data_IF_891059726142
#
_entry.id   IF_891059726142
#
_cell.length_a   1.000
_cell.length_b   1.000
_cell.length_c   1.000
_cell.angle_alpha   90.00
_cell.angle_beta   90.00
_cell.angle_gamma   90.00
#
_symmetry.space_group_name_H-M   'P 1'
#
loop_
_entity.id
_entity.type
_entity.pdbx_description
1 polymer ?
#
# COMPACT_ATOMS: atom_id res chain seq x y z
N UNK A 1 9.33 -2.79 62.52
CA UNK A 1 9.51 -3.42 61.15
C UNK A 1 8.81 -2.66 60.39
N UNK A 2 8.89 -1.99 58.96
CA UNK A 2 7.93 -1.65 58.43
C UNK A 2 8.87 -1.68 56.84
N UNK A 3 8.30 -3.16 56.12
CA UNK A 3 8.40 -3.56 54.66
C UNK A 3 8.48 -2.45 54.03
N UNK A 4 9.14 -1.74 53.57
CA UNK A 4 8.87 -0.87 52.12
C UNK A 4 8.81 -1.72 51.03
N UNK A 5 7.28 -1.63 50.29
CA UNK A 5 7.26 -2.40 49.46
C UNK A 5 7.81 -1.16 48.11
N UNK A 6 8.82 -2.02 47.27
CA UNK A 6 8.75 -1.22 46.09
C UNK A 6 8.33 -1.36 44.71
N UNK A 7 7.18 -0.88 44.83
CA UNK A 7 6.80 -0.72 43.35
C UNK A 7 7.57 -0.27 42.44
N UNK A 8 8.37 -1.33 41.78
CA UNK A 8 9.00 -1.32 39.80
C UNK A 8 7.91 -0.69 39.03
N UNK A 9 7.86 0.32 39.01
CA UNK A 9 6.54 0.64 37.44
C UNK A 9 7.73 0.22 36.37
N UNK A 10 7.49 -0.80 35.84
CA UNK A 10 8.25 -0.78 34.70
C UNK A 10 7.10 0.04 33.50
N UNK A 11 7.69 1.53 33.33
CA UNK A 11 7.42 1.75 31.93
C UNK A 11 7.82 0.89 30.52
N UNK A 12 6.66 -0.22 30.28
CA UNK A 12 6.64 -0.10 28.49
C UNK A 12 6.50 0.82 27.88
N UNK A 13 7.97 1.70 27.44
CA UNK A 13 7.90 2.01 26.63
C UNK A 13 7.52 1.52 25.18
N UNK A 14 6.48 1.32 24.76
CA UNK A 14 5.84 0.72 23.51
C UNK A 14 5.75 1.83 22.54
N UNK A 15 7.50 1.45 22.10
CA UNK A 15 7.96 1.92 20.27
C UNK A 15 6.57 2.13 19.88
N UNK A 16 5.92 2.87 19.55
CA UNK A 16 4.67 2.92 19.03
C UNK A 16 4.86 3.02 17.63
N UNK A 17 5.17 2.02 17.00
CA UNK A 17 5.37 1.93 15.69
C UNK A 17 4.34 2.77 14.89
N UNK A 18 5.00 3.99 14.59
CA UNK A 18 4.28 4.85 13.63
C UNK A 18 3.51 3.97 12.14
N UNK A 19 2.31 4.13 12.22
CA UNK A 19 2.18 3.81 10.74
C UNK A 19 1.89 4.78 10.43
N UNK A 20 3.18 4.59 9.15
CA UNK A 20 3.37 6.27 8.82
C UNK A 20 3.22 5.52 6.95
N UNK A 21 1.96 5.80 5.83
CA UNK A 21 1.52 5.76 5.19
C UNK A 21 1.89 6.43 4.27
N UNK A 22 2.18 6.75 2.75
CA UNK A 22 1.77 7.84 1.59
C UNK A 22 0.27 7.51 0.50
N UNK A 23 0.02 8.31 0.33
CA UNK A 23 -1.52 7.81 -0.67
C UNK A 23 -1.24 9.10 -1.65
N UNK A 24 -1.63 8.34 -3.02
CA UNK A 24 -2.40 9.59 -3.79
C UNK A 24 -3.87 9.10 -4.53
N UNK A 25 -4.69 10.10 -4.68
CA UNK A 25 -5.51 9.60 -5.09
C UNK A 25 -5.56 10.91 -6.97
N UNK A 26 -5.94 9.84 -7.90
CA UNK A 26 -6.08 10.95 -9.55
C UNK A 26 -7.21 10.48 -10.48
N UNK A 27 -7.89 11.78 -10.45
CA UNK A 27 -9.43 11.75 -11.10
C UNK A 27 -9.08 11.11 -12.89
N UNK A 28 -10.02 10.35 -12.69
CA UNK A 28 -10.45 9.77 -14.48
C UNK A 28 -9.58 10.82 -15.33
N UNK A 29 -10.25 12.21 -15.08
CA UNK A 29 -9.80 12.69 -16.51
C UNK A 29 -8.66 13.08 -16.33
N UNK A 30 -7.09 12.81 -15.37
CA UNK A 30 -5.77 13.08 -15.38
C UNK A 30 -5.52 11.49 -15.78
N UNK A 31 -5.96 10.53 -16.02
CA UNK A 31 -5.46 8.95 -16.20
C UNK A 31 -5.44 8.79 -17.73
N UNK A 32 -4.15 7.90 -17.70
CA UNK A 32 -4.26 7.60 -19.55
C UNK A 32 -5.43 6.79 -20.47
N UNK A 33 -6.21 6.20 -19.05
CA UNK A 33 -7.31 5.40 -19.77
C UNK A 33 -8.68 6.12 -18.96
N UNK A 34 -8.77 6.77 -18.73
CA UNK A 34 -10.03 7.73 -17.94
C UNK A 34 -10.33 7.19 -16.55
N UNK A 35 -9.79 6.02 -16.31
CA UNK A 35 -9.98 5.22 -14.66
C UNK A 35 -9.14 6.31 -13.69
N UNK A 36 -10.33 6.11 -12.62
CA UNK A 36 -9.46 6.96 -11.70
C UNK A 36 -8.27 5.81 -10.85
N UNK A 37 -7.44 6.19 -10.32
CA UNK A 37 -6.02 5.47 -9.87
C UNK A 37 -6.20 6.10 -8.53
N UNK A 38 -6.14 5.37 -7.41
CA UNK A 38 -5.17 5.31 -6.53
C UNK A 38 -4.07 4.22 -5.82
N UNK A 39 -3.08 5.17 -5.16
CA UNK A 39 -2.12 4.47 -4.74
C UNK A 39 -1.51 4.76 -2.79
N UNK A 40 -0.98 3.53 -2.74
CA UNK A 40 -0.73 3.31 -1.36
C UNK A 40 0.32 2.86 -0.55
N UNK A 41 1.72 3.10 0.14
CA UNK A 41 2.13 2.64 0.78
C UNK A 41 1.84 2.34 1.72
N UNK A 42 2.14 0.82 2.48
CA UNK A 42 1.24 0.80 3.81
C UNK A 42 2.75 0.29 4.89
N UNK A 43 3.24 0.97 5.94
CA UNK A 43 3.89 1.15 6.43
C UNK A 43 3.06 0.32 7.91
N UNK A 44 4.20 -0.43 8.65
CA UNK A 44 3.57 -1.16 9.92
C UNK A 44 5.17 -2.02 10.18
N UNK A 45 4.82 -2.68 11.17
CA UNK A 45 6.01 -3.84 10.99
C UNK A 45 6.05 -4.83 9.44
N UNK A 46 6.45 -5.43 9.36
CA UNK A 46 6.38 -5.83 7.55
C UNK A 46 6.01 -7.62 8.50
N UNK A 47 5.98 -7.59 9.36
CA UNK A 47 5.39 -9.09 10.07
C UNK A 47 3.70 -8.53 10.15
N UNK A 48 3.26 -7.50 10.33
CA UNK A 48 2.02 -7.53 10.35
C UNK A 48 1.32 -7.51 9.46
N UNK A 49 1.91 -7.09 8.13
CA UNK A 49 0.96 -6.63 6.91
C UNK A 49 1.50 -7.92 5.63
N UNK A 50 1.41 -9.06 5.92
CA UNK A 50 1.63 -10.20 5.14
C UNK A 50 0.43 -10.94 4.62
N UNK A 51 -0.75 -10.06 5.10
CA UNK A 51 -1.84 -10.94 4.96
C UNK A 51 -3.00 -10.32 3.66
N UNK A 52 -3.47 -11.11 2.27
CA UNK A 52 -4.78 -10.53 1.63
C UNK A 52 -5.91 -11.57 2.59
N UNK A 53 -6.99 -10.78 1.93
CA UNK A 53 -8.19 -11.57 2.69
C UNK A 53 -9.13 -11.34 0.98
N UNK A 54 -9.84 -11.98 0.91
CA UNK A 54 -10.48 -12.19 0.11
C UNK A 54 -12.00 -12.74 0.78
N UNK A 55 -13.64 -11.62 1.47
CA UNK A 55 -14.23 -12.10 1.94
C UNK A 55 -15.59 -12.20 1.08
N UNK A 56 -15.98 -13.24 1.04
CA UNK A 56 -16.89 -13.85 0.57
C UNK A 56 -18.23 -12.96 0.96
N UNK A 57 -19.04 -12.60 0.75
CA UNK A 57 -20.51 -12.08 1.03
C UNK A 57 -21.53 -13.06 1.24
N UNK A 58 -21.97 -13.77 2.56
CA UNK A 58 -22.36 -14.77 2.78
C UNK A 58 -23.66 -14.11 3.60
N UNK A 59 -23.62 -12.65 3.93
CA UNK A 59 -24.50 -12.38 5.18
C UNK A 59 -25.06 -10.88 4.58
N UNK A 60 -25.20 -10.82 3.20
CA UNK A 60 -25.91 -9.53 2.80
C UNK A 60 -24.81 -8.56 2.38
N UNK A 61 -23.80 -8.35 2.83
CA UNK A 61 -22.38 -7.46 2.35
C UNK A 61 -21.80 -7.85 1.40
N UNK A 62 -20.98 -6.89 1.13
CA UNK A 62 -20.23 -6.86 -0.38
C UNK A 62 -18.97 -7.63 -0.14
N UNK A 63 -18.72 -8.54 -0.94
CA UNK A 63 -17.27 -8.89 -1.59
C UNK A 63 -16.66 -8.41 -1.67
N UNK A 64 -15.16 -8.63 -1.01
CA UNK A 64 -14.39 -7.64 -0.83
C UNK A 64 -12.71 -8.29 -1.35
N UNK A 65 -11.99 -7.47 -1.64
CA UNK A 65 -10.49 -7.81 -1.35
C UNK A 65 -9.62 -6.77 -0.13
N UNK A 66 -9.65 -7.25 0.47
CA UNK A 66 -8.67 -6.23 1.42
C UNK A 66 -6.97 -6.62 2.27
N UNK A 67 -6.22 -5.66 2.06
CA UNK A 67 -5.15 -6.37 3.14
C UNK A 67 -5.33 -5.96 4.45
N UNK A 68 -5.42 -7.22 5.22
CA UNK A 68 -5.65 -7.38 7.07
C UNK A 68 -3.99 -7.46 7.56
N UNK A 69 -4.62 -6.73 8.65
CA UNK A 69 -3.54 -7.14 9.96
C UNK A 69 -2.92 -8.50 10.27
N UNK A 70 -1.82 -9.23 10.53
CA UNK A 70 -1.89 -10.54 10.98
C UNK A 70 -2.34 -10.95 11.88
N UNK A 71 -1.98 -10.09 12.92
CA UNK A 71 -2.48 -10.41 14.38
C UNK A 71 -3.70 -9.65 14.87
N UNK A 72 -4.75 -10.03 13.97
CA UNK A 72 -6.50 -9.49 14.03
C UNK A 72 -7.03 -10.78 13.39
N UNK A 73 -7.12 -12.25 14.39
CA UNK A 73 -8.03 -13.31 14.27
C UNK A 73 -9.24 -12.96 13.67
N UNK A 74 -9.53 -11.57 14.30
CA UNK A 74 -11.30 -11.69 13.51
C UNK A 74 -10.95 -10.74 12.23
N UNK A 75 -9.75 -10.37 11.48
CA UNK A 75 -9.73 -9.72 10.39
C UNK A 75 -10.71 -8.22 10.40
N UNK A 76 -10.45 -7.91 11.15
CA UNK A 76 -11.55 -6.66 11.81
C UNK A 76 -10.96 -5.30 11.28
N UNK A 77 -9.44 -5.71 10.66
CA UNK A 77 -8.88 -4.06 10.44
C UNK A 77 -8.33 -4.42 9.47
N UNK A 78 -8.73 -3.27 8.27
CA UNK A 78 -8.23 -3.63 6.70
C UNK A 78 -7.35 -2.33 6.46
N UNK A 79 -6.40 -2.50 5.57
CA UNK A 79 -5.55 -1.45 5.32
C UNK A 79 -6.04 -0.51 4.30
N UNK A 80 -6.27 -1.43 2.93
CA UNK A 80 -6.30 -0.86 1.92
C UNK A 80 -7.70 -1.92 1.49
N UNK A 81 -8.50 -1.39 0.29
CA UNK A 81 -9.08 -2.64 -0.71
C UNK A 81 -9.98 -2.23 -1.47
N UNK A 82 -10.56 -2.81 -2.07
CA UNK A 82 -11.53 -2.66 -3.10
C UNK A 82 -12.57 -3.71 -3.14
N UNK A 83 -14.33 -3.67 -3.67
CA UNK A 83 -15.52 -4.16 -3.53
C UNK A 83 -15.84 -4.72 -4.79
N UNK A 84 -16.89 -5.90 -4.68
CA UNK A 84 -17.44 -5.98 -5.63
C UNK A 84 -18.02 -4.62 -6.66
N UNK A 85 -18.31 -3.50 -5.62
CA UNK A 85 -19.27 -2.43 -6.41
C UNK A 85 -18.15 -1.54 -6.94
N UNK A 86 -17.09 -1.84 -7.14
CA UNK A 86 -15.83 -1.04 -7.54
C UNK A 86 -15.75 0.16 -6.56
N UNK A 87 -16.02 -0.12 -5.59
CA UNK A 87 -15.70 1.23 -4.25
C UNK A 87 -14.64 0.70 -4.02
N UNK A 88 -13.11 1.41 -3.50
CA UNK A 88 -12.47 1.24 -2.75
C UNK A 88 -11.45 2.40 -2.06
N UNK A 89 -10.52 1.94 -1.10
CA UNK A 89 -10.73 2.68 0.21
C UNK A 89 -9.44 2.54 -0.12
N UNK A 90 -8.26 3.28 0.58
CA UNK A 90 -7.01 3.39 1.20
C UNK A 90 -7.52 4.59 2.61
N UNK A 91 -6.40 4.54 3.23
CA UNK A 91 -5.64 5.47 3.80
C UNK A 91 -4.37 5.82 4.84
N UNK A 92 -4.51 6.91 5.31
CA UNK A 92 -3.21 7.10 6.37
C UNK A 92 -3.82 7.76 7.84
N UNK A 93 -3.05 7.36 8.59
CA UNK A 93 -3.25 7.70 10.17
C UNK A 93 -2.77 9.67 10.07
N UNK A 94 -3.65 10.37 10.72
CA UNK A 94 -3.00 11.67 10.55
C UNK A 94 -3.74 12.35 12.19
N UNK A 95 -2.22 12.15 12.76
CA UNK A 95 -2.00 12.47 14.35
C UNK A 95 -2.66 14.20 14.57
N UNK A 96 -2.46 15.10 13.90
CA UNK A 96 -2.83 16.18 13.63
C UNK A 96 -4.20 17.05 13.76
N UNK A 97 -5.36 15.30 14.00
CA UNK A 97 -6.42 16.01 13.57
C UNK A 97 -7.44 16.07 15.31
N UNK A 98 -6.46 16.39 16.01
CA UNK A 98 -7.01 16.24 17.41
C UNK A 98 -7.59 14.80 17.79
N UNK A 99 -7.40 14.01 17.43
CA UNK A 99 -8.42 12.39 17.66
C UNK A 99 -7.86 12.12 19.35
N UNK A 100 -9.03 10.92 20.17
CA UNK A 100 -8.23 10.85 21.48
C UNK A 100 -7.39 9.47 21.53
N UNK A 101 -7.17 8.93 20.14
CA UNK A 101 -6.81 8.19 20.12
C UNK A 101 -6.83 6.56 20.67
N UNK A 102 -8.27 6.91 20.83
CA UNK A 102 -9.16 5.91 21.97
C UNK A 102 -10.39 5.42 21.65
N UNK A 103 -11.54 4.44 21.01
CA UNK A 103 -12.68 4.53 21.13
C UNK A 103 -13.04 2.93 20.36
N UNK A 104 -14.13 2.87 19.78
CA UNK A 104 -14.79 1.65 19.20
C UNK A 104 -14.00 1.56 17.95
N UNK A 105 -13.98 2.27 17.20
CA UNK A 105 -13.87 1.79 15.56
C UNK A 105 -12.49 2.65 15.51
N UNK A 106 -11.54 1.74 15.55
CA UNK A 106 -10.08 2.06 14.60
C UNK A 106 -10.28 2.34 12.96
N UNK A 107 -9.19 3.19 12.18
CA UNK A 107 -9.53 3.39 11.12
C UNK A 107 -9.14 2.14 9.85
N UNK A 108 -8.49 1.19 10.49
CA UNK A 108 -9.06 -0.57 9.73
C UNK A 108 -10.39 -0.85 9.87
N UNK A 109 -11.07 -0.90 11.08
CA UNK A 109 -12.55 -1.06 11.40
C UNK A 109 -13.45 -0.37 10.27
N UNK A 110 -12.85 1.01 10.30
CA UNK A 110 -13.89 1.79 9.31
C UNK A 110 -13.49 1.60 7.99
N UNK A 111 -12.34 1.03 7.47
CA UNK A 111 -12.50 0.67 6.18
C UNK A 111 -13.35 -0.67 5.83
N UNK A 112 -13.09 -1.64 6.67
CA UNK A 112 -13.59 -2.78 6.55
C UNK A 112 -14.97 -3.00 6.55
N UNK A 113 -15.75 -1.74 7.39
CA UNK A 113 -17.28 -1.80 7.37
C UNK A 113 -17.70 -0.71 6.25
N UNK A 114 -16.81 -0.13 5.47
CA UNK A 114 -17.15 0.76 3.75
C UNK A 114 -17.22 -0.26 3.08
N UNK A 115 -16.03 -1.29 3.20
CA UNK A 115 -16.03 -1.88 1.69
C UNK A 115 -17.45 -3.26 2.07
N UNK A 116 -17.49 -3.49 2.98
CA UNK A 116 -18.42 -4.35 3.50
C UNK A 116 -19.96 -3.73 2.92
N UNK A 117 -20.60 -2.69 3.04
CA UNK A 117 -21.92 -1.32 2.80
C UNK A 117 -21.47 0.05 1.82
N UNK A 118 -20.66 0.00 1.41
CA UNK A 118 -20.37 1.12 0.85
C UNK A 118 -20.26 0.88 -0.75
N UNK A 119 -21.14 1.23 -1.51
CA UNK A 119 -20.54 0.96 -3.07
C UNK A 119 -20.40 2.46 -3.98
N UNK A 120 -20.60 3.41 -3.21
CA UNK A 120 -20.41 4.84 -3.51
C UNK A 120 -19.17 5.14 -2.79
N UNK A 121 -18.77 7.28 -3.21
CA UNK A 121 -18.30 8.09 -1.98
C UNK A 121 -19.14 8.75 -1.38
N UNK A 122 -20.22 9.04 -1.83
CA UNK A 122 -21.47 9.42 -1.08
C UNK A 122 -22.19 8.97 -0.11
N UNK A 123 -21.98 7.34 -0.55
CA UNK A 123 -22.79 5.92 0.89
C UNK A 123 -21.78 6.50 1.67
N UNK A 124 -20.20 6.16 1.32
CA UNK A 124 -19.35 6.05 2.45
C UNK A 124 -18.96 7.63 3.18
N UNK A 125 -19.62 9.31 2.62
CA UNK A 125 -19.97 9.95 3.47
C UNK A 125 -20.89 9.84 4.03
N UNK A 126 -22.07 9.53 3.92
CA UNK A 126 -23.17 9.01 5.07
C UNK A 126 -23.21 8.08 5.87
N UNK A 127 -21.84 6.91 5.69
CA UNK A 127 -21.60 6.45 6.92
C UNK A 127 -20.64 7.21 7.57
N UNK A 128 -19.71 7.90 6.91
CA UNK A 128 -19.50 8.83 7.99
C UNK A 128 -19.78 9.96 9.29
N UNK A 129 -20.96 10.00 8.91
CA UNK A 129 -21.91 11.08 9.46
C UNK A 129 -22.00 10.53 10.60
N UNK A 130 -22.53 8.55 10.34
CA UNK A 130 -23.47 8.48 11.75
C UNK A 130 -21.93 7.85 12.46
N UNK A 131 -20.38 7.89 12.23
CA UNK A 131 -19.52 7.45 13.25
C UNK A 131 -19.02 8.45 13.74
N UNK A 132 -19.52 9.66 13.11
CA UNK A 132 -18.60 11.15 13.66
C UNK A 132 -19.32 11.37 15.04
N UNK A 133 -17.96 11.51 16.46
CA UNK A 133 -17.22 11.91 16.27
C UNK A 133 -15.83 10.89 16.21
N UNK A 134 -15.03 11.22 15.17
CA UNK A 134 -13.86 10.09 15.38
C UNK A 134 -12.87 10.24 16.15
N UNK A 135 -12.60 8.84 16.90
CA UNK A 135 -11.77 8.26 18.03
C UNK A 135 -10.11 8.21 17.77
N UNK A 136 -9.81 8.42 16.60
CA UNK A 136 -8.54 8.12 15.22
C UNK A 136 -8.60 8.89 14.01
N UNK A 137 -7.51 9.84 14.29
CA UNK A 137 -7.22 10.63 13.44
C UNK A 137 -6.33 9.91 11.97
N UNK A 138 -7.69 10.06 10.92
CA UNK A 138 -7.31 9.45 9.51
C UNK A 138 -7.59 10.27 8.22
N UNK A 139 -6.66 10.26 7.24
CA UNK A 139 -6.95 10.64 5.93
C UNK A 139 -7.70 9.34 5.50
N UNK A 140 -9.00 9.37 4.50
CA UNK A 140 -9.46 7.79 3.98
C UNK A 140 -9.70 9.01 2.71
N UNK A 141 -9.46 7.85 1.56
CA UNK A 141 -9.04 8.11 0.35
C UNK A 141 -10.28 7.06 0.20
N UNK A 142 -11.09 7.80 -0.71
CA UNK A 142 -11.72 6.65 -1.78
C UNK A 142 -12.10 7.01 -3.14
N UNK A 143 -12.71 5.92 -3.86
CA UNK A 143 -12.95 6.14 -5.45
C UNK A 143 -14.21 5.08 -5.51
N UNK A 144 -15.17 5.34 -6.57
CA UNK A 144 -15.87 4.55 -6.86
C UNK A 144 -16.06 4.21 -8.75
N UNK A 145 -17.18 3.34 -8.49
CA UNK A 145 -17.41 3.03 -10.17
C UNK A 145 -18.35 3.89 -11.05
N UNK A 146 -18.94 5.03 -10.38
CA UNK A 146 -18.59 6.40 -10.97
C UNK A 146 -17.92 7.29 -11.57
N UNK A 147 -16.69 6.93 -10.90
CA UNK A 147 -16.05 8.02 -11.33
C UNK A 147 -15.92 8.69 -9.98
N UNK A 148 -16.45 8.74 -8.71
CA UNK A 148 -15.97 9.82 -7.96
C UNK A 148 -14.74 9.20 -7.16
N UNK A 149 -14.00 10.52 -6.70
CA UNK A 149 -12.44 10.19 -6.35
C UNK A 149 -12.37 11.50 -5.11
N UNK A 150 -11.89 11.11 -3.58
CA UNK A 150 -12.27 12.14 -2.48
C UNK A 150 -11.22 11.78 -1.70
N UNK A 151 -10.84 12.49 -0.90
CA UNK A 151 -10.46 12.55 0.81
C UNK A 151 -11.35 12.87 1.57
N UNK A 152 -10.95 11.93 2.63
CA UNK A 152 -12.02 12.61 4.51
C UNK A 152 -10.86 12.33 4.67
N UNK A 153 -10.56 13.83 5.64
CA UNK A 153 -9.97 14.26 6.90
C UNK A 153 -10.56 14.04 8.19
N UNK A 154 -10.77 13.03 8.80
CA UNK A 154 -11.59 12.42 10.05
C UNK A 154 -10.62 12.87 11.44
N UNK A 155 -11.55 13.20 12.29
CA UNK A 155 -11.15 13.77 13.55
C UNK A 155 -11.91 14.12 14.87
N UNK A 156 -11.41 14.46 16.07
CA UNK A 156 -12.44 14.51 16.83
C UNK A 156 -13.57 15.74 16.64
N UNK A 157 -12.87 16.39 15.56
CA UNK A 157 -14.03 17.52 15.21
C UNK A 157 -15.33 17.00 14.12
N UNK A 158 -15.27 16.34 13.86
CA UNK A 158 -15.90 15.32 12.66
C UNK A 158 -14.99 15.27 11.10
N UNK A 159 -15.42 15.95 10.02
CA UNK A 159 -14.59 15.17 8.86
C UNK A 159 -14.79 16.66 8.08
N UNK A 160 -13.95 16.43 7.26
CA UNK A 160 -13.51 17.70 5.83
C UNK A 160 -13.69 16.48 4.72
N UNK A 161 -14.21 16.75 4.01
CA UNK A 161 -14.05 16.44 2.33
C UNK A 161 -13.64 17.16 1.30
N UNK A 162 -12.57 16.14 0.52
CA UNK A 162 -11.70 16.74 -0.55
C UNK A 162 -11.94 16.03 -1.93
N UNK A 163 -12.84 16.93 -2.55
CA UNK A 163 -13.56 16.13 -3.72
C UNK A 163 -12.02 16.58 -5.06
N UNK A 164 -11.64 14.92 -5.53
CA UNK A 164 -10.29 15.00 -6.48
C UNK A 164 -10.67 15.50 -7.67
N UNK A 165 -12.10 15.81 -8.08
CA UNK A 165 -12.76 15.87 -9.21
C UNK A 165 -13.24 17.23 -9.23
N UNK A 166 -13.21 18.21 -8.52
CA UNK A 166 -13.38 19.49 -8.15
C UNK A 166 -12.10 20.32 -8.72
N UNK A 167 -11.72 21.09 -9.54
CA UNK A 167 -10.82 21.76 -9.94
C UNK A 167 -10.52 22.65 -8.91
N UNK A 168 -11.46 22.93 -8.16
CA UNK A 168 -10.94 24.15 -6.93
C UNK A 168 -10.25 23.36 -5.99
N UNK A 169 -10.46 22.31 -6.04
CA UNK A 169 -10.13 21.84 -4.57
C UNK A 169 -8.41 20.98 -5.04
N UNK A 170 -8.81 20.19 -6.36
CA UNK A 170 -7.36 19.50 -7.09
C UNK A 170 -7.31 20.05 -8.54
N UNK A 171 -6.86 21.37 -8.57
CA UNK A 171 -6.90 21.85 -9.65
C UNK A 171 -6.12 20.94 -11.16
N UNK A 172 -4.52 19.92 -10.26
CA UNK A 172 -4.22 19.26 -11.42
C UNK A 172 -4.70 17.69 -11.42
N UNK A 173 -6.24 17.84 -10.74
CA UNK A 173 -6.82 16.46 -10.98
C UNK A 173 -6.30 15.13 -10.07
N UNK A 174 -5.61 15.48 -9.25
CA UNK A 174 -4.79 14.62 -8.00
C UNK A 174 -4.47 15.39 -6.66
N UNK A 175 -4.63 14.59 -5.79
CA UNK A 175 -4.46 14.99 -4.50
C UNK A 175 -3.66 14.17 -3.96
N UNK A 176 -2.40 14.21 -2.90
CA UNK A 176 -1.27 13.49 -2.26
C UNK A 176 -1.95 13.43 -0.65
N UNK A 177 -1.44 12.60 0.16
CA UNK A 177 -1.54 12.17 1.58
C UNK A 177 -0.42 11.64 2.07
N UNK A 178 0.13 11.88 3.45
CA UNK A 178 0.77 11.54 4.01
C UNK A 178 0.05 10.93 5.79
N UNK A 179 1.13 11.40 6.73
CA UNK A 179 0.41 10.90 8.28
C UNK A 179 -0.07 12.45 8.99
N UNK A 180 -0.12 13.38 8.38
CA UNK A 180 -1.03 14.67 8.42
C UNK A 180 -2.02 14.62 7.52
N UNK A 181 -3.10 15.90 8.03
CA UNK A 181 -4.02 16.02 7.25
C UNK A 181 -3.56 17.71 6.69
N UNK A 182 -4.52 18.51 5.62
CA UNK A 182 -4.34 19.25 5.48
C UNK A 182 -5.10 20.54 5.97
N UNK A 183 -6.06 19.68 6.49
CA UNK A 183 -6.80 20.70 7.37
C UNK A 183 -6.20 20.80 8.63
N UNK A 184 -5.90 19.97 9.66
CA UNK A 184 -5.02 19.87 10.74
C UNK A 184 -3.28 20.61 10.64
N UNK A 185 -2.90 20.49 11.98
CA UNK A 185 -1.93 21.05 12.28
C UNK A 185 -0.77 20.06 11.75
N UNK A 186 0.02 20.56 10.55
CA UNK A 186 0.89 20.17 9.93
C UNK A 186 2.34 19.84 11.01
N UNK A 187 2.33 20.56 12.04
CA UNK A 187 3.87 20.35 12.64
C UNK A 187 3.28 19.57 14.11
N UNK A 188 2.11 19.08 14.13
CA UNK A 188 1.80 17.73 14.94
C UNK A 188 1.79 16.14 13.89
N UNK A 189 1.78 16.78 13.01
CA UNK A 189 1.79 15.41 11.92
C UNK A 189 3.53 15.02 11.52
N UNK A 190 3.21 13.95 10.69
CA UNK A 190 4.67 13.28 10.39
C UNK A 190 4.57 13.18 9.07
N UNK A 191 5.92 12.93 8.24
CA UNK A 191 5.78 12.32 6.51
C UNK A 191 5.77 13.22 5.94
N UNK A 192 6.10 14.84 5.71
CA UNK A 192 5.97 15.64 5.85
C UNK A 192 7.10 15.55 3.69
N UNK A 193 8.49 15.08 3.93
CA UNK A 193 8.86 14.98 3.31
C UNK A 193 8.67 13.56 2.66
N UNK A 194 7.55 12.63 2.78
CA UNK A 194 7.09 11.56 2.40
C UNK A 194 6.07 12.10 1.00
N UNK A 195 5.40 12.95 1.83
CA UNK A 195 4.46 14.30 1.26
C UNK A 195 4.86 14.76 -0.40
N UNK A 196 5.99 15.54 0.69
CA UNK A 196 7.10 15.92 -0.84
C UNK A 196 7.24 15.72 -2.20
N UNK A 197 7.57 14.49 -1.92
CA UNK A 197 8.26 13.71 -2.90
C UNK A 197 7.37 12.66 -3.43
N UNK A 198 6.37 12.30 -2.71
CA UNK A 198 5.00 12.12 -3.45
C UNK A 198 4.39 12.83 -4.40
N UNK A 199 3.99 14.12 -3.99
CA UNK A 199 3.75 15.57 -5.02
C UNK A 199 4.65 15.91 -6.09
N UNK A 200 5.58 15.66 -5.97
CA UNK A 200 6.85 16.23 -7.17
C UNK A 200 6.59 14.84 -7.80
N UNK A 201 6.60 13.36 -7.32
CA UNK A 201 6.70 12.53 -8.48
C UNK A 201 5.58 12.70 -9.25
N UNK A 202 4.41 12.86 -8.87
CA UNK A 202 2.92 13.49 -9.30
C UNK A 202 3.25 14.39 -10.11
N UNK A 203 3.76 15.56 -10.02
CA UNK A 203 4.00 16.78 -10.48
C UNK A 203 4.71 16.45 -12.08
N UNK A 204 5.54 15.31 -11.92
CA UNK A 204 6.70 14.39 -12.66
C UNK A 204 6.13 13.81 -14.11
N UNK A 205 5.00 12.95 -13.58
CA UNK A 205 4.02 12.25 -14.11
C UNK A 205 2.86 13.08 -14.65
N UNK A 206 2.42 13.78 -14.26
CA UNK A 206 1.36 15.02 -14.79
C UNK A 206 2.25 15.71 -16.42
N UNK A 207 3.25 16.08 -15.99
CA UNK A 207 4.08 16.16 -17.09
C UNK A 207 4.65 16.28 -18.01
N UNK A 208 4.75 14.51 -18.01
CA UNK A 208 4.65 13.77 -19.11
C UNK A 208 3.53 13.12 -19.66
N UNK A 209 2.09 13.94 -19.43
CA UNK A 209 0.77 13.71 -20.06
C UNK A 209 -0.17 13.28 -19.12
N UNK A 210 -0.65 12.11 -19.77
CA UNK A 210 -1.95 11.37 -18.49
C UNK A 210 -1.37 10.53 -17.63
N UNK A 211 -1.34 10.57 -16.78
CA UNK A 211 -0.69 9.37 -15.23
C UNK A 211 -1.39 7.53 -15.82
N UNK A 212 -0.62 7.32 -15.76
CA UNK A 212 -0.83 5.77 -15.68
C UNK A 212 -0.56 4.98 -14.22
N UNK A 213 -1.33 3.72 -14.05
CA UNK A 213 -0.73 3.17 -12.62
C UNK A 213 0.29 2.82 -12.61
N UNK A 214 1.25 2.17 -13.88
CA UNK A 214 2.80 2.01 -13.91
C UNK A 214 3.64 3.20 -13.30
N UNK A 215 3.36 4.40 -13.57
CA UNK A 215 4.15 5.67 -13.25
C UNK A 215 3.66 5.34 -11.30
N UNK A 216 2.63 5.23 -10.91
CA UNK A 216 2.26 5.36 -9.56
C UNK A 216 3.20 4.15 -8.74
N UNK A 217 3.38 3.01 -9.74
CA UNK A 217 3.73 1.84 -8.80
C UNK A 217 5.29 2.19 -8.26
N UNK A 218 6.00 3.17 -9.26
CA UNK A 218 7.38 3.44 -9.08
C UNK A 218 7.29 4.21 -8.14
N UNK A 219 6.34 4.81 -7.64
CA UNK A 219 6.63 5.52 -6.21
C UNK A 219 7.12 4.54 -4.77
N UNK A 220 6.32 3.41 -4.94
CA UNK A 220 6.56 2.30 -3.88
C UNK A 220 8.55 2.17 -4.20
N UNK A 221 8.50 2.59 -5.16
CA UNK A 221 10.29 1.77 -4.76
C UNK A 221 10.97 2.60 -5.50
N UNK A 222 11.04 4.05 -5.25
CA UNK A 222 11.29 5.68 -5.42
C UNK A 222 12.54 5.96 -4.53
N UNK A 223 13.72 5.60 -5.19
CA UNK A 223 15.66 5.38 -4.35
C UNK A 223 15.64 7.09 -4.28
N UNK A 224 14.79 8.35 -4.39
CA UNK A 224 15.05 9.25 -4.15
C UNK A 224 14.25 10.01 -2.75
N UNK A 225 15.41 10.95 -2.12
CA UNK A 225 15.15 11.28 -0.54
C UNK A 225 14.36 12.44 -0.35
N UNK A 226 13.34 12.12 0.21
CA UNK A 226 12.52 13.28 -0.34
C UNK A 226 12.69 14.68 0.38
N UNK A 227 13.65 15.39 1.32
CA UNK A 227 13.94 16.48 1.70
C UNK A 227 15.07 17.07 0.80
N UNK A 228 16.47 16.12 0.51
CA UNK A 228 17.38 16.26 0.01
C UNK A 228 17.83 16.51 -1.33
N UNK A 229 16.79 15.62 -1.97
CA UNK A 229 16.70 15.26 -3.61
C UNK A 229 17.61 14.24 -3.95
N UNK A 230 17.97 13.49 -3.07
CA UNK A 230 19.45 12.73 -3.53
C UNK A 230 19.03 11.72 -3.85
N UNK A 231 19.33 11.48 -5.21
CA UNK A 231 19.38 9.78 -5.53
C UNK A 231 19.78 9.13 -5.60
N UNK A 232 19.35 7.58 -4.85
CA UNK A 232 20.97 6.70 -4.72
C UNK A 232 21.03 6.30 -6.36
N UNK A 233 20.78 6.05 -7.10
CA UNK A 233 21.00 5.85 -8.50
C UNK A 233 22.56 6.59 -8.82
N UNK A 234 22.58 7.82 -8.19
CA UNK A 234 23.78 8.73 -8.60
C UNK A 234 24.98 8.50 -8.01
N UNK A 235 25.12 7.33 -6.82
CA UNK A 235 25.44 6.92 -6.09
C UNK A 235 25.97 5.43 -6.22
N UNK A 236 25.37 4.95 -7.41
CA UNK A 236 25.32 3.37 -7.21
C UNK A 236 26.63 2.64 -7.24
N UNK A 237 26.75 1.91 -6.52
CA UNK A 237 27.91 0.66 -6.21
C UNK A 237 28.45 -0.04 -7.43
N UNK A 238 29.66 -0.37 -7.51
CA UNK A 238 30.13 -0.86 -8.60
C UNK A 238 29.81 -2.22 -8.67
N UNK A 239 29.76 -3.43 -7.51
CA UNK A 239 29.07 -4.14 -7.49
C UNK A 239 28.85 -4.53 -6.13
N UNK A 240 28.27 -5.99 -5.55
CA UNK A 240 27.99 -6.35 -4.27
C UNK A 240 28.70 -6.25 -3.25
N UNK A 241 29.90 -6.49 -3.63
CA UNK A 241 31.06 -6.37 -2.63
C UNK A 241 31.30 -4.65 -2.02
N UNK A 242 31.09 -3.91 -2.92
CA UNK A 242 31.66 -2.88 -2.29
C UNK A 242 30.76 -2.04 -0.91
N UNK A 243 31.34 -2.20 0.07
CA UNK A 243 29.84 -2.07 0.92
C UNK A 243 29.69 -0.57 0.94
N UNK A 244 28.56 -0.34 0.98
CA UNK A 244 27.96 1.30 0.93
C UNK A 244 26.56 1.41 1.80
N UNK A 245 26.82 1.80 3.16
CA UNK A 245 26.01 1.82 4.26
C UNK A 245 24.69 2.91 3.97
N UNK A 246 24.08 2.70 3.39
CA UNK A 246 22.87 4.96 3.25
C UNK A 246 22.63 4.33 4.52
N UNK A 247 21.87 5.38 5.03
CA UNK A 247 20.60 6.36 5.49
C UNK A 247 19.46 6.45 4.94
N UNK A 248 18.45 5.50 5.22
CA UNK A 248 17.40 5.03 4.68
C UNK A 248 15.84 5.47 4.82
N UNK A 249 16.06 6.53 5.73
CA UNK A 249 14.91 7.67 6.21
C UNK A 249 14.25 8.51 5.40
N UNK A 250 13.19 8.86 5.20
CA UNK A 250 12.66 9.94 4.57
C UNK A 250 12.49 9.90 3.06
N UNK A 251 12.69 8.07 2.59
CA UNK A 251 11.92 7.62 1.44
C UNK A 251 10.60 7.62 1.72
N UNK A 252 10.10 7.62 0.37
CA UNK A 252 8.30 6.92 0.52
C UNK A 252 8.66 5.39 0.63
N UNK A 253 9.48 4.45 0.28
CA UNK A 253 9.58 2.87 1.00
C UNK A 253 10.44 3.50 2.20
N UNK A 254 10.07 2.66 3.28
CA UNK A 254 11.00 2.44 4.35
C UNK A 254 11.56 1.19 5.10
N UNK A 255 12.06 1.00 5.77
CA UNK A 255 12.11 -0.46 6.94
C UNK A 255 11.13 -1.03 7.39
N UNK A 256 9.89 -0.12 7.47
CA UNK A 256 8.78 -0.40 8.12
C UNK A 256 7.76 -0.54 6.87
N UNK A 257 7.72 -0.51 5.79
CA UNK A 257 6.78 -0.84 4.66
C UNK A 257 6.48 -1.81 4.71
N UNK A 258 5.60 -2.39 4.43
CA UNK A 258 5.17 -3.76 4.32
C UNK A 258 4.26 -4.28 3.14
N UNK A 259 3.60 -3.32 2.67
CA UNK A 259 2.74 -3.63 1.17
C UNK A 259 2.69 -2.16 0.75
N UNK A 260 2.89 -2.14 -0.55
CA UNK A 260 2.14 -1.36 -1.66
C UNK A 260 0.74 -1.78 -2.66
N UNK A 261 -0.10 -1.00 -2.86
CA UNK A 261 -0.73 -1.35 -3.89
C UNK A 261 -1.18 0.10 -4.63
N UNK A 262 -1.71 0.04 -5.95
CA UNK A 262 -2.63 0.76 -6.69
C UNK A 262 -3.43 0.26 -7.31
N UNK A 263 -4.50 0.79 -6.81
CA UNK A 263 -6.06 0.06 -7.31
C UNK A 263 -6.10 1.27 -8.45
N UNK A 264 -6.74 0.48 -9.53
CA UNK A 264 -7.08 0.99 -10.73
C UNK A 264 -8.62 1.01 -11.01
N UNK A 265 -9.19 2.18 -10.87
CA UNK A 265 -11.11 1.72 -10.87
C UNK A 265 -11.06 1.76 -12.39
N UNK A 266 -12.34 1.46 -12.42
CA UNK A 266 -13.55 1.40 -13.72
C UNK A 266 -14.04 2.88 -13.99
N UNK A 267 -14.66 2.82 -15.47
CA UNK A 267 -14.92 3.84 -16.02
C UNK A 267 -16.46 3.60 -15.75
N UNK A 268 -17.02 5.25 -15.42
CA UNK A 268 -19.01 4.78 -15.23
C UNK A 268 -19.34 3.91 -16.56
N UNK A 269 -20.14 2.95 -16.25
CA UNK A 269 -20.79 2.55 -16.70
C UNK A 269 -19.85 1.30 -16.99
N UNK A 270 -18.92 0.88 -17.02
CA UNK A 270 -17.80 -0.05 -17.03
C UNK A 270 -18.65 -1.38 -15.97
N UNK A 271 -18.25 -2.89 -15.93
CA UNK A 271 -18.48 -3.51 -15.00
C UNK A 271 -17.53 -3.13 -13.59
N UNK A 272 -18.31 -3.06 -12.52
CA UNK A 272 -16.81 -2.42 -11.35
C UNK A 272 -16.44 -3.47 -10.72
N UNK A 273 -16.49 -5.42 -11.20
CA UNK A 273 -15.66 -6.90 -11.26
C UNK A 273 -14.36 -6.43 -11.92
N UNK A 274 -13.95 -5.14 -13.08
CA UNK A 274 -12.76 -4.85 -13.59
C UNK A 274 -12.07 -3.78 -13.17
N UNK A 275 -12.45 -3.65 -11.49
CA UNK A 275 -11.41 -2.90 -10.94
C UNK A 275 -10.32 -3.44 -10.34
N UNK A 276 -9.02 -3.07 -10.54
CA UNK A 276 -8.09 -4.30 -10.66
C UNK A 276 -7.07 -3.36 -9.20
N UNK A 277 -7.13 -4.08 -8.45
CA UNK A 277 -5.41 -4.14 -7.46
C UNK A 277 -4.27 -4.58 -7.79
N UNK A 278 -3.20 -3.87 -8.08
CA UNK A 278 -1.48 -4.02 -8.66
C UNK A 278 -0.99 -4.05 -7.60
N UNK A 279 -0.80 -5.24 -6.46
CA UNK A 279 -0.58 -5.53 -5.13
C UNK A 279 0.48 -5.46 -5.02
N UNK A 280 1.71 -5.01 -4.22
CA UNK A 280 3.04 -5.62 -3.89
C UNK A 280 2.89 -6.04 -2.48
N UNK A 281 2.99 -7.37 -1.89
CA UNK A 281 3.00 -7.68 -0.33
C UNK A 281 4.09 -8.18 -0.01
N UNK A 282 4.46 -7.41 1.65
CA UNK A 282 5.90 -7.43 1.93
C UNK A 282 6.67 -5.71 1.51
N UNK A 283 7.53 -5.65 1.59
CA UNK A 283 8.61 -4.68 1.24
C UNK A 283 8.50 -3.99 -0.26
N UNK A 284 8.13 -3.12 -1.21
CA UNK A 284 7.94 -2.68 -2.12
C UNK A 284 9.29 -2.94 -2.86
N UNK A 285 10.42 -2.79 -2.57
CA UNK A 285 11.80 -3.18 -2.81
C UNK A 285 11.96 -4.49 -3.12
N UNK A 286 12.06 -5.09 -2.18
CA UNK A 286 11.61 -6.63 -1.97
C UNK A 286 10.92 -7.72 -2.96
N UNK A 287 9.59 -7.18 -3.14
CA UNK A 287 8.30 -7.78 -3.78
C UNK A 287 8.27 -7.53 -5.17
N UNK A 288 7.31 -8.16 -6.00
CA UNK A 288 6.80 -7.85 -7.02
C UNK A 288 5.39 -8.06 -7.24
N UNK A 289 4.80 -7.19 -7.70
CA UNK A 289 3.54 -6.56 -8.24
C UNK A 289 2.78 -7.51 -8.80
N UNK A 290 1.70 -7.92 -8.50
CA UNK A 290 0.45 -9.04 -8.61
C UNK A 290 -1.08 -8.25 -8.99
N UNK A 291 -1.27 -8.23 -9.95
CA UNK A 291 -2.60 -7.92 -10.45
C UNK A 291 -4.01 -8.91 -10.03
N UNK A 292 -4.52 -8.56 -8.77
CA UNK A 292 -5.98 -9.05 -8.38
C UNK A 292 -7.33 -8.45 -8.16
N UNK A 293 -8.29 -9.01 -8.69
CA UNK A 293 -9.58 -9.13 -9.33
C UNK A 293 -10.25 -9.64 -7.73
N UNK A 294 -11.56 -9.23 -7.82
CA UNK A 294 -13.17 -10.07 -7.24
C UNK A 294 -13.40 -11.07 -8.50
N UNK A 295 -13.07 -12.52 -7.91
CA UNK A 295 -13.24 -13.75 -9.07
C UNK A 295 -14.59 -14.22 -8.85
N UNK A 296 -15.24 -14.98 -9.64
CA UNK A 296 -16.51 -15.34 -8.86
C UNK A 296 -16.25 -16.57 -7.75
N UNK A 297 -14.78 -17.31 -8.13
CA UNK A 297 -14.59 -18.45 -7.39
C UNK A 297 -14.64 -17.73 -5.89
N UNK A 298 -13.84 -16.42 -5.54
CA UNK A 298 -13.20 -15.86 -4.41
C UNK A 298 -11.56 -16.35 -4.33
N UNK A 299 -11.20 -16.93 -5.71
CA UNK A 299 -9.57 -17.53 -5.90
C UNK A 299 -8.54 -16.67 -5.40
N UNK A 300 -7.98 -15.93 -4.85
CA UNK A 300 -6.38 -15.36 -4.82
C UNK A 300 -5.26 -16.52 -5.16
N UNK A 301 -4.08 -15.46 -5.97
CA UNK A 301 -3.22 -17.04 -6.22
C UNK A 301 -2.37 -17.36 -4.68
N UNK A 302 -2.31 -18.34 -4.66
CA UNK A 302 -1.33 -19.00 -3.48
C UNK A 302 -0.65 -18.48 -2.77
N UNK A 303 0.77 -17.34 -3.42
CA UNK A 303 1.25 -16.54 -3.06
C UNK A 303 1.28 -15.69 -2.09
N UNK A 304 -0.09 -14.94 -2.35
CA UNK A 304 -0.95 -13.71 -1.43
C UNK A 304 -1.81 -14.11 -0.66
N UNK A 305 -2.24 -15.29 -1.31
CA UNK A 305 -3.49 -15.76 -0.03
C UNK A 305 -3.13 -16.19 1.43
N UNK A 306 -3.82 -16.22 2.22
CA UNK A 306 -3.46 -16.91 3.45
C UNK A 306 -3.21 -17.93 3.70
N UNK A 307 -2.24 -18.51 3.65
CA UNK A 307 -1.29 -20.05 4.32
C UNK A 307 -1.87 -20.33 5.32
N UNK A 308 -1.59 -21.62 5.76
CA UNK A 308 -1.60 -22.28 7.04
C UNK A 308 -1.42 -21.77 8.45
N UNK A 309 -0.93 -20.80 8.21
CA UNK A 309 0.31 -19.81 9.42
C UNK A 309 -0.48 -18.59 9.24
N UNK A 310 -1.39 -18.50 8.59
CA UNK A 310 -2.40 -16.88 8.66
C UNK A 310 -1.54 -15.71 7.47
N UNK A 311 -0.15 -16.37 7.22
CA UNK A 311 0.45 -14.84 6.26
C UNK A 311 0.28 -15.34 4.94
N UNK A 312 1.13 -14.75 4.06
CA UNK A 312 1.28 -14.70 2.44
C UNK A 312 2.84 -15.12 1.92
N UNK A 313 2.86 -15.97 1.45
CA UNK A 313 4.26 -16.87 1.20
C UNK A 313 5.07 -15.38 0.62
N UNK A 314 5.07 -14.89 -0.31
CA UNK A 314 5.18 -13.76 -1.26
C UNK A 314 5.90 -12.45 -0.25
N UNK A 315 5.11 -12.24 1.01
CA UNK A 315 5.49 -11.75 1.98
C UNK A 315 6.74 -11.74 3.18
N UNK A 316 6.27 -13.32 3.55
CA UNK A 316 7.56 -13.31 4.12
C UNK A 316 8.72 -13.78 3.11
N UNK A 317 9.16 -14.23 1.73
CA UNK A 317 9.91 -14.21 1.06
C UNK A 317 10.70 -12.72 0.73
N UNK A 318 9.58 -11.77 0.61
CA UNK A 318 10.21 -10.20 0.53
C UNK A 318 11.03 -9.68 2.38
N UNK A 319 10.41 -10.54 3.18
CA UNK A 319 10.96 -10.22 4.83
C UNK A 319 12.38 -10.95 4.47
N UNK A 320 12.86 -11.97 3.78
CA UNK A 320 13.98 -12.64 3.97
C UNK A 320 14.92 -11.90 3.48
N UNK A 321 14.49 -11.13 1.86
CA UNK A 321 15.15 -10.20 0.64
C UNK A 321 15.89 -8.97 1.83
N UNK A 322 14.67 -8.32 2.49
CA UNK A 322 14.92 -7.16 3.01
C UNK A 322 15.51 -7.60 4.62
N UNK A 323 15.69 -9.13 5.08
CA UNK A 323 17.24 -8.58 5.86
C UNK A 323 18.22 -8.81 5.81
N UNK A 324 18.19 -9.22 4.14
CA UNK A 324 19.79 -9.48 3.75
C UNK A 324 20.00 -7.75 3.35
N UNK A 325 19.44 -7.15 2.65
CA UNK A 325 19.63 -5.60 2.18
C UNK A 325 19.51 -4.76 3.90
N UNK A 326 18.64 -4.75 4.72
CA UNK A 326 18.85 -3.81 5.72
C UNK A 326 19.73 -4.70 7.03
N UNK A 327 21.04 -5.60 6.91
CA UNK A 327 21.86 -6.41 7.79
C UNK A 327 22.43 -5.61 8.54
N UNK A 328 22.40 -4.33 8.71
CA UNK A 328 22.90 -3.81 10.12
C UNK A 328 21.69 -3.82 10.84
N UNK A 329 22.51 -4.53 12.11
CA UNK A 329 21.37 -4.87 13.31
C UNK A 329 21.85 -4.30 14.79
N UNK A 330 21.02 -3.92 15.54
CA UNK A 330 21.18 -3.13 16.97
C UNK A 330 21.02 -1.74 16.49
N UNK A 331 20.74 -1.08 17.99
CA UNK A 331 20.59 0.26 18.42
C UNK A 331 19.73 1.04 16.62
N UNK A 332 20.62 2.71 16.30
CA UNK A 332 19.86 3.30 14.97
C UNK A 332 19.91 2.13 14.20
N UNK A 333 20.68 1.26 13.60
CA UNK A 333 21.50 1.11 12.57
C UNK A 333 20.23 0.20 11.46
N UNK A 334 18.93 -0.32 11.86
CA UNK A 334 17.73 -0.38 11.12
C UNK A 334 17.33 1.01 10.06
N UNK A 335 18.10 2.10 10.47
CA UNK A 335 17.65 2.58 9.60
C UNK A 335 18.37 3.05 8.41
N UNK A 336 19.69 1.92 8.41
CA UNK A 336 20.55 1.60 7.13
C UNK A 336 20.54 0.45 6.42
N UNK A 337 20.22 0.68 4.97
CA UNK A 337 20.47 -0.43 4.49
C UNK A 337 22.05 -0.40 3.41
N UNK A 338 22.11 -1.57 3.01
CA UNK A 338 23.75 -1.74 2.18
C UNK A 338 22.90 -2.07 0.36
N UNK A 339 23.40 -0.47 0.31
CA UNK A 339 23.31 -0.18 -1.20
C UNK A 339 23.51 -1.04 -2.06
N UNK A 340 24.43 -1.53 -2.15
CA UNK A 340 25.23 -2.29 -2.93
C UNK A 340 24.47 -3.72 -2.92
N UNK A 341 24.08 -4.12 -2.15
CA UNK A 341 22.72 -4.92 -2.24
C UNK A 341 21.63 -5.04 -2.79
N UNK A 342 21.21 -3.68 -2.73
CA UNK A 342 19.57 -3.28 -3.19
C UNK A 342 19.61 -3.23 -4.36
N UNK A 343 20.92 -2.39 -5.31
CA UNK A 343 21.13 -2.17 -6.64
C UNK A 343 22.94 -1.97 -6.10
N UNK A 344 23.24 -1.96 -8.01
CA UNK A 344 24.97 -2.15 -8.27
C UNK A 344 25.09 -2.36 -9.64
N UNK A 345 26.15 -1.59 -10.47
CA UNK A 345 26.54 -1.15 -11.61
C UNK A 345 26.22 -3.19 -12.25
N UNK A 346 26.65 -4.24 -11.82
CA UNK A 346 26.46 -5.30 -12.08
C UNK A 346 25.21 -6.17 -12.75
N UNK A 347 23.85 -5.33 -12.14
CA UNK A 347 22.59 -5.50 -11.90
C UNK A 347 22.32 -6.50 -11.50
N UNK A 348 23.29 -6.83 -10.17
CA UNK A 348 22.84 -8.36 -9.26
C UNK A 348 21.80 -7.99 -7.93
N UNK A 349 22.02 -6.48 -8.09
CA UNK A 349 21.06 -6.56 -6.50
C UNK A 349 19.78 -6.76 -6.93
N UNK A 350 19.00 -6.96 -5.38
CA UNK A 350 17.80 -7.53 -4.91
C UNK A 350 16.88 -6.54 -5.95
N UNK A 351 16.82 -5.44 -5.82
CA UNK A 351 15.54 -4.98 -6.51
C UNK A 351 15.95 -4.91 -8.08
N UNK A 352 16.75 -4.51 -8.40
CA UNK A 352 17.02 -4.84 -9.96
C UNK A 352 16.44 -6.33 -10.03
N UNK A 353 16.67 -7.49 -9.60
CA UNK A 353 16.55 -8.64 -9.82
C UNK A 353 14.98 -9.28 -9.89
N UNK A 354 14.44 -8.04 -8.66
CA UNK A 354 13.16 -8.24 -8.26
C UNK A 354 12.03 -7.48 -9.32
N UNK A 355 12.41 -6.34 -9.70
CA UNK A 355 11.51 -5.87 -10.89
C UNK A 355 12.15 -6.31 -12.83
N UNK A 356 13.19 -7.21 -12.14
CA UNK A 356 13.04 -7.80 -13.99
C UNK A 356 12.19 -9.17 -13.60
N UNK A 357 12.22 -9.55 -12.50
CA UNK A 357 11.29 -11.02 -12.75
C UNK A 357 9.49 -10.16 -12.22
N UNK A 358 8.98 -9.08 -11.89
CA UNK A 358 8.02 -8.28 -12.28
C UNK A 358 7.49 -8.02 -13.38
N UNK A 359 8.34 -7.59 -14.38
CA UNK A 359 7.57 -7.20 -15.67
C UNK A 359 7.18 -8.19 -16.45
N UNK A 360 7.37 -9.62 -16.81
CA UNK A 360 6.09 -10.78 -17.56
C UNK A 360 4.89 -10.52 -16.41
N UNK A 361 5.13 -10.40 -15.57
CA UNK A 361 3.58 -10.39 -14.43
C UNK A 361 2.93 -9.17 -14.45
N UNK A 362 3.43 -7.70 -14.85
CA UNK A 362 2.93 -7.05 -15.50
C UNK A 362 2.17 -6.50 -16.84
N UNK A 363 2.93 -7.22 -17.99
CA UNK A 363 2.94 -7.54 -18.98
C UNK A 363 1.65 -8.50 -19.35
N UNK A 364 1.47 -10.06 -18.63
CA UNK A 364 0.62 -11.02 -18.76
C UNK A 364 -0.85 -10.58 -18.03
N UNK A 365 -0.44 -9.61 -16.61
CA UNK A 365 -1.68 -8.77 -16.41
C UNK A 365 -2.42 -7.95 -16.88
N UNK A 366 -2.00 -6.57 -17.42
CA UNK A 366 -2.31 -6.09 -18.38
C UNK A 366 -2.87 -6.62 -19.92
N UNK A 367 -2.33 -7.95 -20.49
CA UNK A 367 -2.72 -8.31 -21.24
C UNK A 367 -4.21 -9.29 -20.86
N UNK A 368 -4.27 -9.80 -20.02
CA UNK A 368 -5.37 -10.38 -18.87
C UNK A 368 -6.67 -9.24 -19.12
N UNK A 369 -6.21 -8.37 -18.54
CA UNK A 369 -6.53 -7.03 -18.10
C UNK A 369 -7.68 -6.29 -19.26
N UNK A 370 -6.61 -6.22 -20.05
CA UNK A 370 -7.46 -5.72 -21.75
C UNK A 370 -8.50 -6.83 -22.31
N UNK A 371 -8.48 -8.24 -22.10
CA UNK A 371 -9.10 -9.24 -22.52
C UNK A 371 -10.27 -9.47 -21.71
N UNK A 372 -10.38 -9.30 -20.38
CA UNK A 372 -11.89 -8.85 -19.59
C UNK A 372 -12.50 -7.24 -19.50
N UNK A 373 -11.67 -6.74 -19.83
CA UNK A 373 -12.49 -4.90 -20.43
C UNK A 373 -13.08 -5.46 -21.59
N UNK A 374 -12.11 -5.90 -22.83
CA UNK A 374 -12.66 -6.17 -24.13
C UNK A 374 -14.43 -7.18 -23.84
N UNK A 375 -14.51 -8.06 -23.03
CA UNK A 375 -15.71 -8.95 -23.04
C UNK A 375 -16.49 -8.28 -21.70
N UNK A 376 -16.15 -6.99 -21.06
CA UNK A 376 -16.98 -6.54 -19.74
C UNK A 376 -17.23 -7.46 -18.22
N UNK A 377 -16.48 -8.35 -18.17
CA UNK A 377 -16.26 -9.26 -17.28
C UNK A 377 -15.01 -9.66 -17.15
N UNK A 378 -14.71 -10.10 -15.82
CA UNK A 378 -13.45 -11.12 -15.00
C UNK A 378 -14.14 -12.27 -16.06
N UNK A 379 -13.54 -13.65 -16.51
CA UNK A 379 -13.30 -14.32 -17.45
C UNK A 379 -12.69 -15.53 -16.73
N UNK A 380 -12.94 -17.25 -16.61
CA UNK A 380 -11.78 -17.97 -16.04
C UNK A 380 -10.65 -18.03 -16.63
N UNK A 381 -9.90 -17.39 -17.37
CA UNK A 381 -8.55 -16.86 -17.55
C UNK A 381 -8.08 -16.50 -16.35
N UNK A 382 -8.24 -16.08 -15.19
CA UNK A 382 -7.77 -15.70 -14.10
C UNK A 382 -6.55 -16.64 -13.79
N UNK A 383 -7.74 -18.47 -13.27
CA UNK A 383 -7.42 -19.38 -12.56
C UNK A 383 -5.80 -19.78 -13.38
N UNK A 384 -5.57 -19.86 -14.78
CA UNK A 384 -4.80 -20.10 -15.45
C UNK A 384 -3.37 -19.39 -15.43
N UNK A 385 -3.81 -17.48 -15.06
CA UNK A 385 -3.16 -16.84 -14.71
C UNK A 385 -2.06 -16.96 -13.60
N UNK A 386 -3.34 -16.90 -12.01
CA UNK A 386 -2.76 -16.80 -10.50
C UNK A 386 -1.96 -18.58 -10.61
N UNK A 387 -2.32 -19.03 -11.33
CA UNK A 387 -1.17 -20.77 -11.08
C UNK A 387 0.33 -20.30 -11.70
N UNK A 388 -0.17 -19.61 -13.03
CA UNK A 388 1.39 -19.13 -13.73
C UNK A 388 2.16 -18.20 -13.22
N UNK A 389 1.18 -17.08 -12.15
CA UNK A 389 2.17 -16.45 -11.50
C UNK A 389 2.97 -17.10 -10.35
N UNK A 390 1.97 -18.29 -9.40
CA UNK A 390 2.82 -18.86 -8.23
C UNK A 390 3.49 -19.32 -8.85
N UNK A 391 4.04 -20.55 -9.19
CA UNK A 391 4.79 -21.62 -9.84
C UNK A 391 5.82 -20.15 -10.75
N UNK A 392 5.95 -19.08 -11.34
CA UNK A 392 6.45 -18.00 -11.66
C UNK A 392 7.43 -17.61 -10.58
N UNK A 393 6.65 -16.76 -9.87
CA UNK A 393 7.41 -16.17 -8.73
C UNK A 393 8.11 -17.04 -7.77
N UNK A 394 7.70 -18.05 -7.50
CA UNK A 394 8.19 -19.21 -6.60
C UNK A 394 9.78 -19.47 -7.40
N UNK A 395 10.15 -19.87 -8.58
CA UNK A 395 11.12 -20.16 -9.29
C UNK A 395 11.94 -18.63 -8.88
N UNK A 396 11.35 -17.44 -9.50
CA UNK A 396 12.62 -16.58 -9.71
C UNK A 396 12.42 -15.81 -8.30
N UNK A 397 12.07 -16.05 -6.98
CA UNK A 397 12.34 -15.90 -5.73
C UNK A 397 13.71 -16.75 -5.46
N UNK A 398 13.16 -18.20 -5.81
CA UNK A 398 14.54 -19.19 -5.30
C UNK A 398 15.70 -19.06 -6.20
N UNK A 399 15.85 -18.55 -7.39
CA UNK A 399 17.20 -18.12 -8.01
C UNK A 399 17.56 -16.39 -7.30
N UNK A 400 16.58 -15.85 -7.08
CA UNK A 400 17.25 -14.56 -6.22
C UNK A 400 17.52 -15.02 -4.88
N UNK A 401 17.48 -15.79 -3.98
CA UNK A 401 17.47 -16.48 -2.78
C UNK A 401 18.54 -17.12 -3.12
N UNK A 402 18.76 -17.85 -3.83
CA UNK A 402 20.12 -18.66 -4.11
C UNK A 402 21.00 -18.05 -4.44
N UNK A 403 21.26 -16.94 -5.59
CA UNK A 403 22.50 -15.93 -5.80
C UNK A 403 22.99 -15.60 -4.90
N UNK A 404 22.23 -14.75 -3.70
CA UNK A 404 22.63 -14.17 -2.59
C UNK A 404 22.74 -15.10 -1.20
N UNK A 405 22.99 -16.60 -1.55
CA UNK A 405 22.75 -17.18 -0.25
C UNK A 405 21.82 -17.47 0.45
N UNK A 406 20.58 -16.96 0.10
CA UNK A 406 19.70 -16.47 1.34
C UNK A 406 18.79 -17.59 1.26
N UNK A 407 18.07 -18.24 2.77
CA UNK A 407 17.64 -19.33 3.17
C UNK A 407 15.42 -19.03 2.63
N UNK A 408 15.21 -19.15 1.96
CA UNK A 408 13.46 -18.59 2.11
C UNK A 408 12.36 -19.90 1.86
N UNK A 409 13.08 -21.16 2.13
CA UNK A 409 12.25 -22.57 2.44
C UNK A 409 11.29 -21.81 3.65
#
# INVERSE_FOLDING_TARGET
MRKKLFLTLCALLSAAVSLACTTAIVSGKMTADGRPLMFKTADGSAETLRTNIYIHNNSGKYAYIGCARLNFPTMNSIFYGQNEKGFAMVNNTAKDLDAPMSGTYTYGNIIRIALENCATVDEFEALLKTLSPFAYGSNYGCIDAAGNAAYFECGANGYKKFDVNDPAVAPKGYLVRSNYAISGDVNKGTGVSRFKKATELMEKSVAKGKVTYRQLLTFGSCLEHGLTGVNLYDMIPQDENTETPINFTDFIPRYTTGGMVVIQGVKPNENPLLTTSWLAMGNPLMTVVIPLWITPSGQLPASVGRNSEGRCTIGDWSMKLKDYVWAYKGGECYNYLALNRLINKQQTGILQQVRKAEEPILEKGDELLRQFRAKGKVTDAYQSFYNWVDQYIQKEYTNIARSHQIRID
#
